data_IF_813203539321
#
_entry.id   IF_813203539321
#
_cell.length_a   1.000
_cell.length_b   1.000
_cell.length_c   1.000
_cell.angle_alpha   90.00
_cell.angle_beta   90.00
_cell.angle_gamma   90.00
#
_symmetry.space_group_name_H-M   'P 1'
#
loop_
_entity.id
_entity.type
_entity.pdbx_description
1 polymer ?
#
# COMPACT_ATOMS: atom_id res chain seq x y z
N UNK A 1 -9.43 21.58 23.08
CA UNK A 1 -10.82 21.50 21.72
C UNK A 1 -10.92 20.19 21.06
N UNK A 2 -12.35 19.52 21.27
CA UNK A 2 -13.11 18.29 21.09
C UNK A 2 -13.19 18.18 19.80
N UNK A 3 -12.53 17.13 18.91
CA UNK A 3 -12.62 16.44 17.26
C UNK A 3 -13.72 16.76 17.30
N UNK A 4 -14.36 17.03 16.45
CA UNK A 4 -15.91 17.04 15.94
C UNK A 4 -15.43 16.09 14.72
N UNK A 5 -16.05 14.87 15.37
CA UNK A 5 -16.14 13.47 14.15
C UNK A 5 -17.29 13.79 13.36
N UNK A 6 -16.93 14.30 11.60
CA UNK A 6 -17.80 14.34 10.84
C UNK A 6 -17.22 13.10 9.59
N UNK A 7 -17.98 12.54 9.95
CA UNK A 7 -18.33 11.49 9.30
C UNK A 7 -18.08 11.05 8.00
N UNK A 8 -17.15 10.63 7.34
CA UNK A 8 -16.64 10.61 6.01
C UNK A 8 -15.47 9.53 6.19
N UNK A 9 -15.18 8.52 5.50
CA UNK A 9 -14.53 7.84 5.11
C UNK A 9 -13.32 8.27 4.15
N UNK A 10 -13.78 9.57 3.38
CA UNK A 10 -13.45 10.37 1.98
C UNK A 10 -12.23 10.94 2.70
N UNK A 11 -12.84 11.60 3.71
CA UNK A 11 -12.30 12.82 4.78
C UNK A 11 -10.72 12.03 5.28
N UNK A 12 -10.75 10.70 6.21
CA UNK A 12 -9.53 10.24 6.70
C UNK A 12 -8.74 9.58 5.30
N UNK A 13 -8.87 8.66 4.67
CA UNK A 13 -8.16 8.57 3.74
C UNK A 13 -7.61 9.55 2.64
N UNK A 14 -8.48 10.95 2.34
CA UNK A 14 -7.45 11.85 1.73
C UNK A 14 -6.56 12.78 3.22
N UNK A 15 -6.86 12.30 4.50
CA UNK A 15 -6.43 12.96 5.34
C UNK A 15 -4.75 11.61 5.25
N UNK A 16 -5.00 10.19 5.32
CA UNK A 16 -3.90 9.35 5.22
C UNK A 16 -2.99 9.53 3.67
N UNK A 17 -3.79 9.92 3.20
CA UNK A 17 -2.77 9.31 1.50
C UNK A 17 -2.01 11.18 2.04
N UNK A 18 -2.56 12.48 2.52
CA UNK A 18 -1.91 13.77 2.39
C UNK A 18 -0.63 13.10 2.92
N UNK A 19 -0.68 12.45 4.67
CA UNK A 19 0.17 12.32 5.23
C UNK A 19 1.54 11.29 4.62
N UNK A 20 0.77 9.93 4.02
CA UNK A 20 1.49 9.10 2.96
C UNK A 20 1.99 9.95 1.73
N UNK A 21 2.29 11.21 2.04
CA UNK A 21 2.86 11.85 0.69
C UNK A 21 2.04 11.03 -0.76
N UNK A 22 1.09 11.00 -0.90
CA UNK A 22 0.29 10.55 -2.06
C UNK A 22 0.71 10.19 -3.44
N UNK A 23 1.99 9.10 -2.87
CA UNK A 23 2.50 8.49 -4.11
C UNK A 23 1.81 6.93 -4.23
N UNK A 24 1.47 6.16 -2.73
CA UNK A 24 0.77 5.32 -2.49
C UNK A 24 -0.64 4.99 -2.42
N UNK A 25 -1.54 4.35 -2.24
CA UNK A 25 -2.27 4.22 -2.52
C UNK A 25 -2.85 4.20 -0.62
N UNK A 26 -4.02 4.14 0.15
CA UNK A 26 -4.41 4.60 1.37
C UNK A 26 -4.94 2.67 1.61
N UNK A 27 -3.71 1.54 1.60
CA UNK A 27 -4.40 -0.03 2.05
C UNK A 27 -2.97 -0.03 2.74
N UNK A 28 -3.71 -0.98 3.88
CA UNK A 28 -2.79 -1.08 4.99
C UNK A 28 -2.12 -2.56 4.63
N UNK A 29 -1.05 -2.57 5.06
CA UNK A 29 0.60 -3.46 5.04
C UNK A 29 -0.32 -5.12 5.34
N UNK A 30 -0.10 -5.95 4.90
CA UNK A 30 -0.78 -7.15 5.18
C UNK A 30 0.10 -7.93 4.69
N UNK A 31 0.34 -8.92 6.13
CA UNK A 31 1.44 -9.92 6.27
C UNK A 31 0.52 -11.27 6.40
N UNK A 32 0.48 -12.55 5.41
CA UNK A 32 -0.62 -13.36 5.11
C UNK A 32 0.10 -14.61 6.53
N UNK A 33 -0.99 -14.91 7.49
CA UNK A 33 0.08 -16.24 8.54
C UNK A 33 0.38 -17.73 7.35
N UNK A 34 0.93 -18.41 8.50
CA UNK A 34 1.03 -19.46 7.00
C UNK A 34 -0.14 -20.43 7.47
N UNK A 35 -0.53 -20.39 8.60
CA UNK A 35 -1.87 -21.05 8.65
C UNK A 35 -3.22 -20.61 8.35
N UNK A 36 -3.28 -19.36 7.13
CA UNK A 36 -4.52 -19.32 6.95
C UNK A 36 -5.60 -19.87 6.00
N UNK A 37 -4.98 -21.25 5.42
CA UNK A 37 -5.59 -22.27 4.67
C UNK A 37 -5.87 -22.66 5.51
N UNK A 38 -5.46 -23.63 6.70
CA UNK A 38 -6.00 -24.46 8.00
C UNK A 38 -7.34 -23.88 8.51
N UNK A 39 -6.72 -22.61 8.66
CA UNK A 39 -7.75 -21.27 9.69
C UNK A 39 -9.41 -21.39 8.50
N UNK A 40 -9.24 -21.46 7.71
CA UNK A 40 -10.29 -20.60 6.46
C UNK A 40 -10.90 -22.26 6.37
N UNK A 41 -10.57 -23.28 6.32
CA UNK A 41 -10.92 -24.66 6.28
C UNK A 41 -11.91 -25.04 7.40
N UNK A 42 -10.53 -24.90 8.64
CA UNK A 42 -11.79 -24.62 9.83
C UNK A 42 -12.93 -24.31 10.14
N UNK A 43 -12.61 -22.75 9.60
CA UNK A 43 -13.97 -21.81 9.61
C UNK A 43 -15.13 -22.33 8.81
N UNK A 44 -15.12 -23.09 7.26
CA UNK A 44 -15.79 -23.44 6.71
C UNK A 44 -16.68 -24.36 6.92
N UNK A 45 -16.01 -25.32 7.76
CA UNK A 45 -16.37 -26.45 8.50
C UNK A 45 -17.67 -26.66 9.06
N UNK A 46 -17.57 -25.09 9.92
CA UNK A 46 -18.85 -25.10 11.00
C UNK A 46 -20.16 -25.01 10.30
N UNK A 47 -21.00 -25.90 10.94
CA UNK A 47 -22.31 -26.06 10.69
C UNK A 47 -23.00 -24.67 10.21
N UNK A 48 -22.67 -23.89 10.10
CA UNK A 48 -23.41 -22.46 10.16
C UNK A 48 -23.10 -22.36 8.92
N UNK A 49 -22.10 -22.57 7.78
CA UNK A 49 -21.81 -22.31 6.57
C UNK A 49 -22.14 -23.60 5.41
N UNK A 50 -22.40 -24.28 6.12
CA UNK A 50 -23.15 -25.62 5.04
C UNK A 50 -21.63 -26.46 3.89
N UNK A 51 -22.12 -27.15 2.77
CA UNK A 51 -21.36 -27.10 2.11
C UNK A 51 -20.64 -26.15 1.01
N UNK A 52 -19.69 -25.56 1.45
CA UNK A 52 -19.42 -24.50 0.53
C UNK A 52 -18.13 -24.83 -0.47
N UNK A 53 -18.14 -26.10 -0.93
CA UNK A 53 -17.51 -26.69 -1.95
C UNK A 53 -17.86 -26.20 -3.40
N UNK A 54 -19.08 -26.00 -3.64
CA UNK A 54 -19.84 -25.69 -5.01
C UNK A 54 -19.60 -23.65 -4.60
N UNK A 55 -19.39 -23.56 -3.61
CA UNK A 55 -19.59 -21.58 -3.60
C UNK A 55 -20.43 -21.56 -2.92
N UNK A 56 -20.74 -20.11 -2.09
CA UNK A 56 -21.61 -19.55 -1.37
C UNK A 56 -23.23 -19.92 -1.36
N UNK A 57 -24.11 -20.25 -0.73
CA UNK A 57 -25.44 -20.32 -1.24
C UNK A 57 -26.27 -19.05 -1.01
N UNK A 58 -25.90 -18.25 -0.21
CA UNK A 58 -26.70 -16.94 -0.13
C UNK A 58 -25.64 -15.94 0.51
N UNK A 59 -26.29 -14.74 0.02
CA UNK A 59 -25.19 -13.38 -0.05
C UNK A 59 -25.19 -13.06 1.59
N UNK A 60 -26.18 -13.43 2.71
CA UNK A 60 -25.47 -13.52 3.85
C UNK A 60 -24.63 -14.23 4.81
N UNK A 61 -24.57 -15.33 4.02
CA UNK A 61 -23.33 -16.94 4.45
C UNK A 61 -21.97 -16.15 3.81
N UNK A 62 -22.20 -15.37 3.11
CA UNK A 62 -20.61 -14.84 2.37
C UNK A 62 -20.27 -13.61 3.27
N UNK A 63 -21.48 -12.67 3.41
CA UNK A 63 -21.61 -11.62 3.70
C UNK A 63 -20.39 -12.17 5.53
N UNK A 64 -21.18 -13.02 6.55
CA UNK A 64 -21.04 -13.27 7.92
C UNK A 64 -19.56 -14.11 7.87
N UNK A 65 -19.57 -14.62 6.70
CA UNK A 65 -18.29 -15.48 6.39
C UNK A 65 -17.23 -14.41 6.58
N UNK A 66 -17.21 -14.16 5.29
CA UNK A 66 -16.17 -12.64 5.45
C UNK A 66 -15.65 -11.32 6.11
N UNK A 67 -16.73 -11.93 7.33
CA UNK A 67 -16.64 -10.60 8.61
C UNK A 67 -15.75 -11.34 9.82
N UNK A 68 -16.01 -12.37 9.85
CA UNK A 68 -15.18 -13.32 10.44
C UNK A 68 -13.93 -13.82 10.06
N UNK A 69 -13.75 -14.10 8.70
CA UNK A 69 -11.86 -13.57 7.96
C UNK A 69 -11.32 -12.38 8.41
N UNK A 70 -12.59 -11.12 8.35
CA UNK A 70 -11.58 -10.12 8.84
C UNK A 70 -11.70 -9.44 9.96
N UNK A 71 -12.32 -10.51 11.18
CA UNK A 71 -11.57 -10.41 12.43
C UNK A 71 -10.79 -10.90 12.88
N UNK A 72 -10.51 -12.31 12.20
CA UNK A 72 -9.56 -13.35 12.49
C UNK A 72 -7.76 -12.21 11.68
N UNK A 73 -8.02 -11.95 10.18
CA UNK A 73 -6.88 -11.66 9.83
C UNK A 73 -6.48 -10.23 9.60
N UNK A 74 -7.80 -9.34 10.42
CA UNK A 74 -7.15 -8.01 10.61
C UNK A 74 -7.12 -7.16 9.17
N UNK A 75 -7.64 -8.13 8.18
CA UNK A 75 -7.88 -7.48 6.63
C UNK A 75 -9.00 -7.71 6.01
N UNK A 76 -8.99 -6.48 5.22
CA UNK A 76 -10.79 -6.54 4.70
C UNK A 76 -10.44 -6.34 3.41
N UNK A 77 -11.97 -7.39 2.37
CA UNK A 77 -11.36 -7.36 1.25
C UNK A 77 -12.28 -6.61 0.25
N UNK A 78 -11.82 -5.47 -0.71
CA UNK A 78 -12.42 -4.65 -1.25
C UNK A 78 -13.19 -4.85 -2.07
N UNK A 79 -14.60 -3.83 -2.13
CA UNK A 79 -15.64 -3.92 -3.04
C UNK A 79 -15.33 -4.40 -4.68
N UNK A 80 -14.29 -4.02 -5.21
CA UNK A 80 -13.66 -4.53 -6.33
C UNK A 80 -13.68 -5.92 -6.48
N UNK A 81 -12.90 -6.65 -5.50
CA UNK A 81 -12.78 -7.84 -5.43
C UNK A 81 -13.64 -8.89 -4.96
N UNK A 82 -14.72 -8.43 -4.26
CA UNK A 82 -16.05 -8.80 -3.68
C UNK A 82 -16.82 -10.14 -4.64
N UNK A 83 -16.93 -9.64 -5.86
CA UNK A 83 -16.96 -10.47 -7.18
C UNK A 83 -16.35 -11.69 -7.89
N UNK A 84 -14.88 -11.67 -7.38
CA UNK A 84 -14.57 -12.51 -7.75
C UNK A 84 -14.40 -13.64 -6.67
N UNK A 85 -14.39 -13.27 -5.40
CA UNK A 85 -14.78 -14.36 -4.31
C UNK A 85 -15.85 -15.19 -4.77
N UNK A 86 -16.04 -16.55 -5.00
CA UNK A 86 -17.04 -17.33 -5.71
C UNK A 86 -17.17 -18.73 -4.27
N UNK A 87 -16.28 -18.86 -4.44
CA UNK A 87 -16.00 -20.37 -3.67
C UNK A 87 -14.43 -19.86 -2.35
N UNK A 88 -14.33 -20.96 -1.65
CA UNK A 88 -13.51 -20.96 -0.86
C UNK A 88 -12.16 -21.05 -1.04
N UNK A 89 -11.81 -21.75 -1.72
CA UNK A 89 -10.43 -21.41 -2.79
C UNK A 89 -9.44 -20.34 -3.03
N UNK A 90 -10.95 -19.36 -4.06
CA UNK A 90 -10.02 -17.76 -4.14
C UNK A 90 -10.13 -17.10 -2.90
N UNK A 91 -10.93 -17.23 -1.55
CA UNK A 91 -10.56 -16.69 -0.43
C UNK A 91 -9.54 -17.32 -0.01
N UNK A 92 -9.12 -18.48 0.13
CA UNK A 92 -7.53 -18.73 0.55
C UNK A 92 -6.04 -18.01 0.06
N UNK A 93 -6.61 -17.97 -1.66
CA UNK A 93 -5.94 -17.50 -2.31
C UNK A 93 -5.48 -16.25 -2.21
N UNK A 94 -6.82 -15.32 -1.78
CA UNK A 94 -7.18 -13.79 -1.78
C UNK A 94 -5.93 -13.26 -0.28
N UNK A 95 -6.45 -14.42 0.73
CA UNK A 95 -5.64 -14.24 2.04
C UNK A 95 -4.19 -14.87 2.01
N UNK A 96 -3.87 -15.50 1.68
CA UNK A 96 -2.63 -15.85 1.20
C UNK A 96 -2.08 -15.12 0.41
N UNK A 97 -2.27 -13.84 -0.29
CA UNK A 97 -1.38 -12.97 -1.11
C UNK A 97 -1.04 -11.49 0.28
N UNK A 98 0.29 -11.76 -0.01
CA UNK A 98 0.54 -10.15 0.43
C UNK A 98 0.60 -9.11 0.17
N UNK A 99 -0.06 -8.14 0.90
CA UNK A 99 0.39 -6.81 0.76
C UNK A 99 1.35 -6.12 0.93
N UNK A 100 2.16 -5.11 0.61
CA UNK A 100 3.25 -4.22 0.61
C UNK A 100 3.41 -3.09 0.14
N UNK A 101 3.11 -2.10 0.94
CA UNK A 101 3.04 -0.38 0.85
C UNK A 101 4.42 -0.15 0.90
N UNK A 102 5.25 -1.01 0.66
CA UNK A 102 6.99 0.17 0.27
C UNK A 102 6.79 0.54 -0.74
N UNK A 103 7.72 1.72 -0.93
CA UNK A 103 7.65 2.33 -2.46
C UNK A 103 8.91 1.38 -3.08
N UNK A 104 8.79 1.24 -4.74
CA UNK A 104 9.94 0.39 -5.15
C UNK A 104 11.22 1.02 -4.71
N UNK A 105 11.24 2.62 -4.77
CA UNK A 105 12.82 2.65 -4.31
C UNK A 105 13.04 3.05 -3.17
N UNK A 106 12.35 2.36 -1.89
CA UNK A 106 12.74 2.32 -0.95
C UNK A 106 13.21 0.58 -0.71
N UNK A 107 12.37 -0.10 -1.19
CA UNK A 107 13.08 -1.36 -1.58
C UNK A 107 13.84 -1.85 -2.03
N UNK A 108 14.97 -0.77 -3.52
CA UNK A 108 15.84 -1.33 -3.96
C UNK A 108 17.22 -0.83 -3.44
N UNK A 109 16.74 0.04 -1.85
CA UNK A 109 17.96 0.48 -1.34
C UNK A 109 18.28 -0.40 -0.31
N UNK A 110 17.43 -1.89 0.47
CA UNK A 110 17.28 -2.37 0.93
C UNK A 110 17.90 -3.98 0.31
N UNK A 111 17.55 -4.11 -0.95
CA UNK A 111 18.31 -5.21 -1.67
C UNK A 111 19.59 -5.20 -2.13
N UNK A 112 20.13 -6.40 -2.03
CA UNK A 112 21.62 -6.49 -1.96
C UNK A 112 21.86 -5.99 -4.17
N UNK A 113 22.16 -4.43 -4.39
CA UNK A 113 22.18 -4.46 -5.83
C UNK A 113 23.77 -4.96 -6.23
N UNK A 114 23.84 -5.30 -7.57
CA UNK A 114 24.97 -5.43 -8.21
C UNK A 114 26.37 -4.78 -7.83
N UNK A 115 27.34 -5.43 -7.87
CA UNK A 115 28.31 -4.17 -7.58
C UNK A 115 28.45 -2.85 -8.99
N UNK A 116 28.16 -3.32 -9.81
CA UNK A 116 28.20 -2.41 -11.19
C UNK A 116 26.92 -1.25 -10.95
N UNK A 117 25.91 -1.55 -10.10
CA UNK A 117 24.92 -0.79 -10.20
C UNK A 117 24.90 0.32 -9.13
N UNK A 118 25.18 1.52 -9.22
CA UNK A 118 24.55 2.23 -7.61
C UNK A 118 23.64 3.11 -8.36
N UNK A 119 22.79 3.02 -7.24
CA UNK A 119 21.23 4.12 -6.74
C UNK A 119 21.40 5.84 -6.62
N UNK A 120 21.14 6.71 -6.90
CA UNK A 120 21.05 7.94 -6.19
C UNK A 120 19.52 8.36 -5.43
N UNK A 121 19.57 7.59 -4.19
CA UNK A 121 18.34 7.26 -3.52
C UNK A 121 17.53 9.37 -3.35
N UNK A 122 18.50 9.89 -3.29
CA UNK A 122 18.26 11.29 -2.78
C UNK A 122 18.42 12.25 -4.27
N UNK A 123 17.55 12.68 -4.63
CA UNK A 123 17.26 14.06 -5.72
C UNK A 123 18.44 15.05 -5.41
N UNK A 124 19.67 14.79 -6.12
CA UNK A 124 21.12 16.21 -6.29
C UNK A 124 19.99 17.14 -7.21
N UNK A 125 20.24 18.24 -7.01
CA UNK A 125 20.06 19.59 -7.40
C UNK A 125 20.96 20.05 -8.06
N UNK A 126 21.60 20.17 -9.18
CA UNK A 126 22.71 21.29 -9.39
C UNK A 126 22.40 23.13 -8.94
N UNK A 127 23.40 23.23 -8.14
CA UNK A 127 23.33 24.59 -7.40
C UNK A 127 24.80 25.13 -8.15
N UNK A 128 24.25 26.83 -8.92
CA UNK A 128 25.26 27.20 -9.50
C UNK A 128 26.47 27.75 -8.93
N UNK A 129 26.72 28.15 -7.43
CA UNK A 129 27.53 28.38 -6.74
C UNK A 129 28.30 27.77 -6.02
N UNK A 130 27.80 26.11 -6.07
CA UNK A 130 28.51 25.23 -5.01
C UNK A 130 28.67 23.97 -5.37
N UNK A 131 28.20 23.90 -6.91
CA UNK A 131 28.45 22.54 -7.74
C UNK A 131 29.46 22.50 -8.48
N UNK A 132 30.92 22.21 -8.71
CA UNK A 132 31.94 22.05 -9.07
C UNK A 132 31.83 20.86 -10.13
N UNK A 133 30.97 19.94 -9.99
CA UNK A 133 31.18 18.73 -11.02
C UNK A 133 30.76 19.02 -12.30
N UNK A 134 31.65 18.54 -13.09
CA UNK A 134 31.61 18.90 -15.11
C UNK A 134 31.81 20.28 -14.97
N UNK A 135 32.63 21.14 -14.03
CA UNK A 135 32.89 22.50 -14.77
C UNK A 135 31.77 23.74 -14.47
N UNK A 136 31.27 23.25 -13.62
CA UNK A 136 29.96 24.09 -13.14
C UNK A 136 28.94 24.42 -14.88
N UNK A 137 28.77 23.34 -15.04
CA UNK A 137 27.85 23.17 -16.82
C UNK A 137 26.53 21.88 -16.25
N UNK A 138 25.25 22.77 -16.00
CA UNK A 138 24.84 21.97 -16.30
C UNK A 138 23.98 21.25 -17.23
N UNK A 139 23.72 19.86 -17.57
CA UNK A 139 23.19 19.52 -18.55
C UNK A 139 21.57 20.03 -19.15
N UNK A 140 21.21 21.04 -18.30
CA UNK A 140 19.92 21.72 -18.15
C UNK A 140 20.32 23.32 -18.24
N UNK A 141 21.04 23.68 -18.84
CA UNK A 141 21.60 24.92 -19.30
C UNK A 141 19.87 25.66 -19.77
N UNK A 142 19.48 26.83 -18.66
CA UNK A 142 18.43 27.62 -18.94
C UNK A 142 17.39 27.18 -17.99
N UNK A 143 17.04 25.71 -17.52
CA UNK A 143 16.00 25.45 -16.50
C UNK A 143 16.25 26.50 -15.57
N UNK A 144 14.87 27.53 -14.55
CA UNK A 144 15.55 28.07 -13.75
C UNK A 144 14.94 26.59 -12.44
N UNK A 145 16.11 26.48 -11.79
CA UNK A 145 15.80 25.98 -10.72
C UNK A 145 15.31 26.54 -9.24
N UNK A 146 14.23 27.10 -9.78
CA UNK A 146 13.60 27.52 -8.72
C UNK A 146 12.48 26.47 -8.10
N UNK A 147 13.01 26.53 -6.40
CA UNK A 147 12.05 25.95 -5.53
C UNK A 147 11.05 26.82 -5.32
N UNK A 148 9.88 26.15 -6.16
CA UNK A 148 8.64 26.61 -5.78
C UNK A 148 7.93 26.24 -4.63
N UNK A 149 8.06 25.35 -4.43
CA UNK A 149 7.43 23.86 -3.48
C UNK A 149 7.65 24.84 -2.02
N UNK A 150 6.78 25.28 -1.32
CA UNK A 150 6.96 25.23 0.23
C UNK A 150 7.70 24.27 0.76
N UNK A 151 7.19 22.97 0.64
CA UNK A 151 8.19 21.81 1.02
C UNK A 151 9.58 22.05 0.93
N UNK A 152 10.15 22.07 -0.38
CA UNK A 152 11.48 21.91 -1.13
C UNK A 152 12.24 23.26 -0.75
N UNK A 153 11.35 23.96 -0.36
CA UNK A 153 12.12 25.33 0.01
C UNK A 153 12.79 25.20 1.81
N UNK A 154 12.05 24.32 1.89
CA UNK A 154 13.10 23.59 3.77
C UNK A 154 14.03 23.03 3.14
N UNK A 155 14.05 22.37 2.42
CA UNK A 155 14.94 20.46 2.22
C UNK A 155 16.41 21.59 1.33
N UNK A 156 16.13 22.10 0.25
CA UNK A 156 16.80 22.93 -0.50
C UNK A 156 17.12 24.20 -0.67
N UNK A 157 18.17 24.91 -1.23
CA UNK A 157 18.20 26.50 -0.99
C UNK A 157 17.91 26.43 -2.51
N UNK A 158 17.40 27.60 -2.72
CA UNK A 158 16.45 27.68 -4.12
C UNK A 158 17.06 29.01 -4.66
#
# INVERSE_FOLDING_TARGET
KPAVEVGGQRIDSAYQSIAARGFLRSCDPYIPPEDVAITIQQLAARPQYGNLSKGFPTLETKFKFLEECRKIFNHTVANSYLHELQTIDDIIEFYQTPVRTTQPMDTLKQEDLPVNLHVQSNYVRYHPEEDTMFGGVSAFPKSSTLVTGLKYRKKYRG
#
